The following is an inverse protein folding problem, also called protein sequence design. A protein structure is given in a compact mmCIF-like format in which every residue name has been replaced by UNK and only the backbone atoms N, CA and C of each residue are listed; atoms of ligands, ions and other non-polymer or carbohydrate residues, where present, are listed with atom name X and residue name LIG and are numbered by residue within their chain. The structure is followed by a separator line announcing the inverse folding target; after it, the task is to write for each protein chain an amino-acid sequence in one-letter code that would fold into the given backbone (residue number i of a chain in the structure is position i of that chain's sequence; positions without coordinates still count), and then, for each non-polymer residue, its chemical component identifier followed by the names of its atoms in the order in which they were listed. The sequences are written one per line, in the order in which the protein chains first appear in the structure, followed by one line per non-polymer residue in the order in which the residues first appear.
data_IF_576368053237
#
_entry.id   IF_576368053237
#
_cell.length_a   1.000
_cell.length_b   1.000
_cell.length_c   1.000
_cell.angle_alpha   90.00
_cell.angle_beta   90.00
_cell.angle_gamma   90.00
#
_symmetry.space_group_name_H-M   'P 1'
#
loop_
_entity.id
_entity.type
_entity.pdbx_description
1 polymer ?
#
# COMPACT_ATOMS: atom_id res chain seq x y z
N UNK A 1 2.37 8.39 10.62
CA UNK A 1 3.41 7.72 10.72
C UNK A 1 4.19 8.75 12.14
N UNK A 2 3.80 10.15 11.81
CA UNK A 2 4.71 10.51 12.91
C UNK A 2 3.78 10.91 14.44
N UNK A 3 2.61 10.71 14.24
CA UNK A 3 1.52 10.81 15.35
C UNK A 3 2.13 9.61 16.30
N UNK A 4 2.19 7.91 15.47
CA UNK A 4 2.15 6.93 15.91
C UNK A 4 3.56 6.74 16.68
N UNK A 5 4.53 7.06 16.08
CA UNK A 5 6.27 7.30 16.22
C UNK A 5 6.09 8.15 17.54
N UNK A 6 5.78 9.45 17.75
CA UNK A 6 5.54 10.09 18.82
C UNK A 6 4.84 9.62 20.11
N UNK A 7 3.57 8.50 19.74
CA UNK A 7 3.11 8.12 21.26
C UNK A 7 3.87 6.83 21.20
N UNK A 8 4.32 6.34 20.14
CA UNK A 8 5.38 5.22 21.04
C UNK A 8 6.81 5.78 21.74
N UNK A 9 7.15 6.56 21.13
CA UNK A 9 8.38 7.64 21.95
C UNK A 9 7.62 8.06 23.33
N UNK A 10 6.83 8.73 23.80
CA UNK A 10 6.16 8.79 24.35
C UNK A 10 5.96 7.72 26.17
N UNK A 11 5.41 6.63 24.97
CA UNK A 11 5.22 5.29 26.03
C UNK A 11 6.26 4.91 26.68
N UNK A 12 7.49 4.86 26.01
CA UNK A 12 8.78 4.61 26.24
C UNK A 12 9.48 5.22 27.19
N UNK A 13 9.31 6.22 26.85
CA UNK A 13 10.05 7.28 28.18
C UNK A 13 8.78 6.93 29.14
N UNK A 14 7.54 6.89 29.37
CA UNK A 14 6.52 6.61 30.48
C UNK A 14 7.01 5.03 31.18
N UNK A 15 7.33 4.61 30.35
CA UNK A 15 8.06 3.11 31.08
C UNK A 15 9.25 3.46 31.48
N UNK A 16 10.10 3.89 31.20
CA UNK A 16 11.50 4.13 31.81
C UNK A 16 11.10 4.88 32.95
N UNK A 17 10.57 5.76 33.19
CA UNK A 17 10.25 6.86 34.31
C UNK A 17 9.65 6.14 35.33
N UNK A 18 8.86 5.10 34.88
CA UNK A 18 8.02 4.10 36.04
C UNK A 18 9.21 2.87 36.45
N UNK A 19 9.62 2.53 35.17
CA UNK A 19 10.84 1.62 35.67
C UNK A 19 12.27 2.26 36.73
N UNK A 20 12.40 3.47 36.46
CA UNK A 20 13.55 3.83 37.04
C UNK A 20 13.20 4.00 38.73
N UNK A 21 11.91 4.44 38.71
CA UNK A 21 11.19 5.09 40.25
C UNK A 21 11.00 3.11 40.73
N UNK A 22 10.37 2.17 40.50
CA UNK A 22 11.01 0.80 40.71
C UNK A 22 12.37 0.31 40.92
N UNK A 23 13.21 0.55 40.06
CA UNK A 23 14.40 -0.10 39.90
C UNK A 23 15.55 0.98 40.36
N UNK A 24 15.23 2.42 40.39
CA UNK A 24 16.74 3.07 40.41
C UNK A 24 17.15 3.08 39.53
N UNK A 25 18.55 3.97 39.39
CA UNK A 25 19.29 4.22 38.77
C UNK A 25 19.75 2.92 37.23
N UNK A 26 19.82 1.59 37.75
CA UNK A 26 20.78 0.40 37.34
C UNK A 26 19.99 0.68 35.71
N UNK A 27 18.32 0.54 35.77
CA UNK A 27 17.61 0.51 34.61
C UNK A 27 17.79 1.31 33.61
N UNK A 28 18.61 2.59 33.63
CA UNK A 28 18.67 3.59 32.89
C UNK A 28 19.69 3.17 32.02
N UNK A 29 20.59 1.75 32.48
CA UNK A 29 21.94 1.73 31.49
C UNK A 29 21.36 0.75 30.50
N UNK A 30 20.22 0.25 30.49
CA UNK A 30 20.02 -0.27 29.30
C UNK A 30 18.57 0.20 28.84
N UNK A 31 17.76 0.97 29.48
CA UNK A 31 16.62 1.56 28.72
C UNK A 31 16.79 2.71 28.21
N UNK A 32 17.94 3.80 28.48
CA UNK A 32 18.50 4.73 27.78
C UNK A 32 19.45 3.89 26.03
N UNK A 33 19.89 3.28 26.12
CA UNK A 33 20.58 3.01 25.15
C UNK A 33 19.24 2.18 24.02
N UNK A 34 18.44 1.32 24.54
CA UNK A 34 17.13 0.78 24.02
C UNK A 34 16.18 1.89 23.47
N UNK A 35 15.90 2.86 24.06
CA UNK A 35 15.16 3.81 23.35
C UNK A 35 15.95 4.63 22.48
N UNK A 36 17.24 4.79 22.84
CA UNK A 36 17.84 5.95 21.91
C UNK A 36 17.97 4.77 20.57
N UNK A 37 17.89 3.25 20.46
CA UNK A 37 17.95 2.53 19.67
C UNK A 37 16.62 2.51 18.69
N UNK A 38 15.28 2.68 19.59
CA UNK A 38 14.09 2.88 18.90
C UNK A 38 13.99 4.27 18.19
N UNK A 39 14.49 5.61 18.77
CA UNK A 39 14.54 6.48 18.17
C UNK A 39 15.26 6.77 16.52
N UNK A 40 16.41 5.80 16.82
CA UNK A 40 17.28 5.46 15.43
C UNK A 40 16.40 4.95 14.38
N UNK A 41 16.05 3.73 14.67
CA UNK A 41 14.80 2.98 14.07
C UNK A 41 13.79 3.72 13.47
N UNK A 42 13.17 4.81 14.06
CA UNK A 42 11.91 5.43 13.67
C UNK A 42 12.71 6.45 12.76
N UNK A 43 13.96 6.90 12.80
CA UNK A 43 14.27 7.67 12.24
C UNK A 43 14.88 7.23 10.43
N UNK A 44 15.10 6.03 11.21
CA UNK A 44 15.52 5.19 9.85
C UNK A 44 14.28 4.62 8.79
N UNK A 45 13.27 4.12 8.89
CA UNK A 45 11.99 4.46 8.76
C UNK A 45 11.51 5.27 7.86
N UNK A 46 11.74 6.44 9.16
CA UNK A 46 11.10 7.74 8.21
C UNK A 46 11.61 8.07 7.23
N UNK A 47 12.74 7.96 6.98
CA UNK A 47 14.06 8.28 5.87
C UNK A 47 13.81 7.47 4.82
N UNK A 48 13.20 6.21 5.18
CA UNK A 48 12.58 5.00 4.44
C UNK A 48 11.71 5.17 3.16
N UNK A 49 10.36 5.83 4.14
CA UNK A 49 8.86 6.47 3.34
C UNK A 49 8.94 7.29 2.78
N UNK A 50 10.29 8.43 2.33
CA UNK A 50 10.61 9.09 1.68
C UNK A 50 10.59 9.01 -0.48
N UNK A 51 11.76 7.66 -0.59
CA UNK A 51 11.79 7.07 -1.22
C UNK A 51 10.37 6.30 -1.76
N UNK A 52 9.76 5.50 -0.95
CA UNK A 52 9.17 4.62 -1.06
C UNK A 52 7.83 5.48 -1.30
N UNK A 53 7.33 6.78 -0.81
CA UNK A 53 6.53 7.53 -1.36
C UNK A 53 6.75 7.78 -3.23
N UNK A 54 7.55 8.29 -3.66
CA UNK A 54 7.97 8.26 -5.04
C UNK A 54 7.47 7.37 -5.70
N UNK A 55 8.28 6.17 -5.45
CA UNK A 55 8.05 4.77 -5.99
C UNK A 55 6.53 4.60 -5.99
N UNK A 56 5.70 4.24 -5.09
CA UNK A 56 4.46 4.75 -5.31
C UNK A 56 3.20 6.10 -6.38
N UNK A 57 4.15 6.68 -6.07
CA UNK A 57 3.86 7.88 -7.29
C UNK A 57 3.77 7.51 -8.63
N UNK A 58 4.87 6.83 -8.99
CA UNK A 58 5.72 6.55 -10.31
C UNK A 58 4.72 5.18 -10.96
N UNK A 59 4.22 4.17 -9.23
CA UNK A 59 3.07 3.30 -9.78
C UNK A 59 2.19 3.58 -10.07
N UNK A 60 1.74 4.32 -9.53
CA UNK A 60 -0.29 4.89 -10.01
C UNK A 60 0.28 5.40 -11.41
N UNK A 61 1.26 6.39 -11.51
CA UNK A 61 1.01 6.91 -12.91
C UNK A 61 1.14 5.79 -14.42
N UNK A 62 2.18 5.08 -13.82
CA UNK A 62 1.77 3.76 -14.86
C UNK A 62 1.21 2.88 -14.83
N UNK A 63 -0.26 2.45 -14.19
CA UNK A 63 -1.02 2.10 -14.30
C UNK A 63 -2.27 2.56 -14.53
N UNK A 64 -2.69 3.58 -14.22
CA UNK A 64 -3.51 4.55 -14.75
C UNK A 64 -3.91 4.94 -16.20
N UNK A 65 -2.51 4.93 -16.56
CA UNK A 65 -2.59 5.12 -18.37
C UNK A 65 -2.68 3.51 -19.10
N UNK A 66 -2.77 2.70 -18.81
CA UNK A 66 -2.82 1.44 -18.64
C UNK A 66 -4.58 0.21 -18.80
N UNK A 67 -5.55 1.04 -19.18
CA UNK A 67 -6.65 0.76 -18.69
C UNK A 67 -7.50 0.85 -20.10
N UNK A 68 -7.57 1.02 -21.06
CA UNK A 68 -8.18 -0.96 -21.39
C UNK A 68 -7.21 -1.91 -21.77
N UNK A 69 -6.87 -2.94 -20.48
CA UNK A 69 -6.49 -4.31 -21.50
C UNK A 69 -7.11 -5.04 -21.89
N UNK A 70 -7.40 -5.34 -23.45
CA UNK A 70 -8.15 -5.52 -24.31
C UNK A 70 -7.47 -7.08 -23.90
N UNK A 71 -8.05 -8.23 -23.75
CA UNK A 71 -7.83 -10.04 -24.69
C UNK A 71 -6.36 -9.92 -24.25
N UNK A 72 -5.72 -10.21 -23.57
CA UNK A 72 -4.35 -10.68 -22.89
C UNK A 72 -3.87 -11.82 -22.18
N UNK A 73 -5.70 -12.24 -21.73
CA UNK A 73 -5.53 -13.76 -21.04
C UNK A 73 -5.31 -15.08 -21.86
N UNK A 74 -3.45 -14.77 -22.16
CA UNK A 74 -2.92 -16.35 -21.95
C UNK A 74 -3.00 -17.03 -20.38
N UNK A 75 -3.34 -16.43 -19.60
CA UNK A 75 -3.62 -17.26 -18.39
C UNK A 75 -5.63 -17.74 -18.33
N UNK A 76 -5.81 -19.15 -18.78
CA UNK A 76 -6.83 -19.59 -18.89
C UNK A 76 -7.74 -19.60 -17.71
N UNK A 77 -7.78 -18.63 -16.65
CA UNK A 77 -8.50 -18.75 -15.50
C UNK A 77 -9.64 -17.34 -15.32
N UNK A 78 -9.85 -16.35 -16.54
CA UNK A 78 -10.70 -15.51 -16.55
C UNK A 78 -11.60 -15.32 -17.67
N UNK A 79 -12.51 -16.01 -17.23
CA UNK A 79 -13.69 -16.13 -18.40
C UNK A 79 -14.55 -14.57 -17.66
N UNK A 80 -14.42 -13.49 -18.63
CA UNK A 80 -15.23 -12.50 -17.82
C UNK A 80 -16.00 -12.75 -19.47
N UNK A 81 -17.24 -12.77 -18.77
CA UNK A 81 -18.73 -12.62 -19.52
C UNK A 81 -18.84 -11.37 -19.91
N UNK A 82 -18.97 -10.97 -21.54
CA UNK A 82 -19.17 -9.45 -21.73
C UNK A 82 -20.60 -9.31 -21.62
N UNK A 83 -21.46 -8.94 -20.69
CA UNK A 83 -22.61 -8.92 -20.19
C UNK A 83 -22.57 -7.29 -20.50
N UNK A 84 -23.33 -7.05 -21.66
CA UNK A 84 -24.46 -5.75 -22.04
C UNK A 84 -23.08 -4.71 -22.85
N UNK A 85 -23.32 -4.93 -24.04
CA UNK A 85 -23.17 -4.12 -25.37
C UNK A 85 -24.16 -4.89 -26.52
N UNK A 86 -25.68 -4.37 -26.42
CA UNK A 86 -26.22 -4.99 -27.96
C UNK A 86 -25.86 -4.40 -29.33
N UNK A 87 -25.14 -4.63 -29.47
CA UNK A 87 -24.88 -4.55 -30.92
C UNK A 87 -26.04 -4.63 -31.75
N UNK A 88 -26.20 -3.42 -32.03
CA UNK A 88 -27.14 -3.26 -33.56
C UNK A 88 -27.00 -4.26 -34.50
N UNK A 89 -27.63 -5.35 -34.60
CA UNK A 89 -28.34 -6.34 -35.65
C UNK A 89 -28.55 -5.45 -36.71
N UNK A 90 -27.14 -5.06 -37.99
CA UNK A 90 -27.73 -4.95 -39.36
C UNK A 90 -29.26 -5.57 -40.09
N UNK A 91 -30.07 -4.95 -40.08
CA UNK A 91 -31.26 -5.76 -41.18
C UNK A 91 -30.51 -6.43 -42.89
N UNK A 92 -30.41 -7.53 -42.71
CA UNK A 92 -30.07 -7.82 -44.38
C UNK A 92 -31.46 -8.32 -44.91
N UNK A 93 -31.19 -6.69 -45.94
CA UNK A 93 -31.93 -7.17 -46.69
C UNK A 93 -32.16 -8.32 -47.65
N UNK A 94 -33.98 -9.18 -47.66
CA UNK A 94 -33.82 -10.35 -48.30
C UNK A 94 -33.67 -9.74 -50.08
N UNK A 95 -32.88 -10.26 -50.18
CA UNK A 95 -32.73 -10.80 -51.80
C UNK A 95 -31.94 -11.84 -52.29
N UNK A 96 -33.85 -12.78 -52.73
CA UNK A 96 -33.73 -13.83 -53.52
C UNK A 96 -34.94 -14.52 -53.46
N UNK A 97 -35.61 -13.96 -54.83
CA UNK A 97 -35.69 -14.47 -56.17
C UNK A 97 -36.06 -16.17 -55.95
N UNK A 98 -37.73 -16.47 -56.32
CA UNK A 98 -37.64 -17.36 -57.17
C UNK A 98 -39.59 -17.82 -57.39
N UNK A 99 -39.69 -17.94 -58.30
CA UNK A 99 -41.10 -17.87 -59.58
C UNK A 99 -42.00 -16.89 -59.18
#
# INVERSE_FOLDING_TARGET
MGRLAAAVIAMEVAALVVAYLAFGWPVLLVGAPLLVGTVFVLIVVRASEAPRRKLHELRSTRWETDTPLPGGLMSGFFQLSPQGRPAQVPEPTSRGAGN
#
